data_IF_837403276097
#
_entry.id   IF_837403276097
#
_cell.length_a   1.000
_cell.length_b   1.000
_cell.length_c   1.000
_cell.angle_alpha   90.00
_cell.angle_beta   90.00
_cell.angle_gamma   90.00
#
_symmetry.space_group_name_H-M   'P 1'
#
loop_
_entity.id
_entity.type
_entity.pdbx_description
1 polymer ?
#
# COMPACT_ATOMS: atom_id res chain seq x y z
N UNK A 1 8.59 -17.46 -11.12
CA UNK A 1 8.64 -16.40 -10.57
C UNK A 1 8.35 -16.34 -9.25
N UNK A 2 9.06 -15.72 -8.35
CA UNK A 2 9.04 -15.96 -6.66
C UNK A 2 8.07 -15.17 -6.58
N UNK A 3 6.70 -15.40 -5.78
CA UNK A 3 5.46 -15.17 -5.71
C UNK A 3 5.92 -14.42 -4.40
N UNK A 4 4.70 -13.86 -3.85
CA UNK A 4 4.74 -13.18 -2.40
C UNK A 4 3.87 -14.05 -1.74
N UNK A 5 3.99 -14.07 -0.23
CA UNK A 5 3.35 -15.66 0.40
C UNK A 5 1.82 -14.74 0.71
N UNK A 6 1.70 -13.56 0.72
CA UNK A 6 0.62 -12.79 1.08
C UNK A 6 -0.51 -12.89 -0.15
N UNK A 7 -1.66 -12.54 -0.12
CA UNK A 7 -2.40 -12.30 -1.40
C UNK A 7 -2.37 -10.64 -1.21
N UNK A 8 -3.12 -10.65 0.12
CA UNK A 8 -3.10 -8.67 0.35
C UNK A 8 -2.06 -8.37 1.33
N UNK A 9 -2.12 -7.48 1.21
CA UNK A 9 -1.13 -6.57 2.05
C UNK A 9 -1.32 -5.61 2.92
N UNK A 10 -2.28 -5.87 3.98
CA UNK A 10 -2.93 -5.34 4.54
C UNK A 10 -2.31 -4.81 6.04
N UNK A 11 -1.04 -5.78 6.67
CA UNK A 11 -0.17 -5.10 7.56
C UNK A 11 1.68 -5.66 7.04
N UNK A 12 2.30 -5.38 8.07
CA UNK A 12 3.35 -5.40 7.93
C UNK A 12 4.16 -7.19 8.95
N UNK A 13 2.94 -7.15 9.86
CA UNK A 13 3.23 -8.22 10.19
C UNK A 13 3.31 -9.75 9.53
N UNK A 14 2.12 -9.43 9.07
CA UNK A 14 1.72 -10.98 7.72
C UNK A 14 3.11 -10.73 7.03
N UNK A 15 3.86 -10.31 6.38
CA UNK A 15 5.17 -10.47 5.61
C UNK A 15 6.11 -11.16 6.16
N UNK A 16 6.92 -11.84 5.83
CA UNK A 16 8.14 -13.25 6.42
C UNK A 16 9.39 -12.04 5.65
N UNK A 17 10.28 -12.65 5.72
CA UNK A 17 11.72 -11.66 5.54
C UNK A 17 12.23 -12.08 3.99
N UNK A 18 11.75 -13.10 3.13
CA UNK A 18 11.55 -13.16 1.68
C UNK A 18 10.27 -12.51 0.86
N UNK A 19 9.60 -11.98 1.51
CA UNK A 19 8.46 -11.35 0.99
C UNK A 19 9.15 -9.97 0.83
N UNK A 20 9.63 -9.78 2.17
CA UNK A 20 10.34 -8.18 1.95
C UNK A 20 11.46 -8.01 1.30
N UNK A 21 12.57 -9.23 1.00
CA UNK A 21 13.71 -9.56 0.18
C UNK A 21 13.00 -9.01 -1.14
N UNK A 22 11.98 -9.67 -1.47
CA UNK A 22 11.19 -9.83 -3.08
C UNK A 22 11.09 -8.46 -3.54
N UNK A 23 9.94 -7.84 -2.03
CA UNK A 23 9.62 -6.15 -2.63
C UNK A 23 10.47 -5.77 -2.74
N UNK A 24 11.65 -5.31 -2.40
CA UNK A 24 12.99 -4.67 -2.05
C UNK A 24 14.11 -4.36 -3.46
N UNK A 25 14.15 -6.07 -3.69
CA UNK A 25 14.49 -6.50 -4.35
C UNK A 25 13.99 -5.85 -6.11
N UNK A 26 12.36 -6.11 -6.36
CA UNK A 26 11.64 -5.61 -6.96
C UNK A 26 11.64 -4.36 -7.42
N UNK A 27 11.82 -3.31 -6.12
CA UNK A 27 12.02 -2.18 -6.06
C UNK A 27 13.15 -1.66 -6.70
N UNK A 28 14.22 -2.30 -6.19
CA UNK A 28 16.26 -2.00 -6.61
C UNK A 28 15.46 -2.04 -9.08
N UNK A 29 15.20 -2.91 -9.53
CA UNK A 29 14.89 -3.05 -10.65
C UNK A 29 14.01 -2.02 -10.81
N UNK A 30 12.92 -1.79 -10.13
CA UNK A 30 11.82 -0.45 -11.03
C UNK A 30 12.96 1.50 -10.37
N UNK A 31 13.64 0.83 -9.89
CA UNK A 31 14.11 2.04 -9.56
C UNK A 31 15.38 2.58 -11.00
N UNK A 32 15.84 1.86 -11.10
CA UNK A 32 16.73 1.45 -12.60
C UNK A 32 15.73 1.88 -13.85
N UNK A 33 14.54 1.26 -13.74
CA UNK A 33 13.34 1.52 -15.15
C UNK A 33 12.94 3.37 -14.39
N UNK A 34 12.74 3.88 -13.68
CA UNK A 34 12.33 5.30 -13.47
C UNK A 34 13.61 6.07 -14.21
N UNK A 35 14.82 5.68 -13.92
CA UNK A 35 16.00 6.49 -14.55
C UNK A 35 16.10 6.63 -16.36
N UNK A 36 15.21 5.34 -16.66
CA UNK A 36 15.23 5.45 -18.60
C UNK A 36 14.42 6.53 -19.35
N UNK A 37 14.52 6.70 -19.96
CA UNK A 37 13.72 7.56 -21.48
C UNK A 37 12.69 7.01 -21.25
N UNK A 38 12.03 5.42 -21.40
CA UNK A 38 10.70 5.25 -21.55
C UNK A 38 10.91 4.46 -20.12
N UNK A 39 9.93 5.23 -19.06
CA UNK A 39 9.43 4.66 -18.02
C UNK A 39 8.39 4.16 -17.33
N UNK A 40 7.74 3.35 -18.73
CA UNK A 40 6.88 2.76 -18.57
C UNK A 40 6.75 1.19 -19.31
N UNK A 41 6.14 0.35 -18.19
CA UNK A 41 6.54 -1.03 -18.62
C UNK A 41 5.13 -1.51 -18.54
N UNK A 42 5.10 -2.75 -19.03
CA UNK A 42 3.91 -3.64 -18.97
C UNK A 42 3.45 -4.62 -18.30
N UNK A 43 4.19 -4.64 -16.88
CA UNK A 43 3.71 -5.45 -15.72
C UNK A 43 2.72 -5.71 -15.24
N UNK A 44 1.58 -4.31 -14.95
CA UNK A 44 -0.21 -4.60 -14.95
C UNK A 44 -0.92 -4.04 -16.18
N UNK A 45 -0.37 -4.66 -17.46
CA UNK A 45 -1.09 -4.73 -18.37
C UNK A 45 -2.32 -5.04 -18.29
N UNK A 46 -3.76 -4.79 -18.54
CA UNK A 46 -4.98 -5.91 -18.46
C UNK A 46 -5.66 -5.98 -17.02
N UNK A 47 -4.58 -5.75 -16.48
CA UNK A 47 -4.90 -5.21 -15.11
C UNK A 47 -5.73 -3.97 -14.37
N UNK A 48 -7.28 -3.90 -13.94
CA UNK A 48 -7.66 -2.78 -12.99
C UNK A 48 -7.80 -3.15 -11.92
N UNK A 49 -7.38 -1.36 -11.34
CA UNK A 49 -6.78 -1.23 -10.06
C UNK A 49 -7.78 -0.03 -9.61
N UNK A 50 -8.72 -0.44 -8.76
CA UNK A 50 -9.34 1.00 -8.17
C UNK A 50 -9.05 1.11 -6.63
N UNK A 51 -8.28 2.43 -6.66
CA UNK A 51 -7.74 3.38 -5.67
C UNK A 51 -8.71 3.78 -4.78
N UNK A 52 -9.38 3.76 -3.73
CA UNK A 52 -10.59 3.79 -2.94
C UNK A 52 -9.56 4.76 -1.40
N UNK A 53 -9.97 5.74 -1.98
CA UNK A 53 -9.73 7.05 -0.55
C UNK A 53 -10.80 7.76 0.05
N UNK A 54 -10.79 7.23 1.53
CA UNK A 54 -11.64 7.60 2.36
C UNK A 54 -11.46 8.76 2.90
N UNK A 55 -10.09 9.24 3.44
CA UNK A 55 -9.41 9.70 4.01
C UNK A 55 -8.70 10.95 2.59
N UNK A 56 -8.41 12.55 3.46
CA UNK A 56 -7.68 13.26 2.45
C UNK A 56 -6.33 12.72 2.55
N UNK A 57 -5.61 12.39 1.14
CA UNK A 57 -4.13 12.03 1.19
C UNK A 57 -3.39 12.16 -0.11
N UNK A 58 -3.26 13.75 -0.78
CA UNK A 58 -2.91 13.91 -2.03
C UNK A 58 -1.52 13.09 -2.03
N UNK A 59 -0.25 12.81 -1.18
CA UNK A 59 0.42 11.99 -1.54
C UNK A 59 0.59 10.95 -1.97
N UNK A 60 -0.54 10.31 -0.94
CA UNK A 60 -0.08 8.87 -1.00
C UNK A 60 -1.46 7.97 -2.78
N UNK A 61 -2.51 9.06 -2.42
CA UNK A 61 -2.89 8.77 -3.89
C UNK A 61 -2.12 9.37 -5.27
N UNK A 62 -1.85 10.34 -5.45
CA UNK A 62 -0.83 10.64 -6.17
C UNK A 62 0.34 9.36 -6.63
N UNK A 63 0.89 9.09 -5.26
CA UNK A 63 1.92 8.06 -5.67
C UNK A 63 1.54 6.55 -6.36
N UNK A 64 0.47 6.14 -5.62
CA UNK A 64 -0.08 4.94 -6.40
C UNK A 64 -0.30 5.01 -7.89
N UNK A 65 -1.04 6.33 -8.06
CA UNK A 65 -1.44 6.25 -9.35
C UNK A 65 -0.60 6.23 -10.58
N UNK A 66 0.72 7.29 -10.27
CA UNK A 66 2.24 7.28 -10.64
C UNK A 66 2.54 6.17 -11.27
N UNK A 67 2.59 4.79 -9.83
CA UNK A 67 3.18 3.67 -10.12
C UNK A 67 2.50 3.27 -10.66
N UNK A 68 1.07 3.16 -10.65
CA UNK A 68 -0.10 2.24 -11.51
C UNK A 68 0.39 2.99 -13.19
N UNK A 69 0.10 3.70 -13.10
CA UNK A 69 0.62 4.63 -14.81
C UNK A 69 1.99 3.93 -15.16
N UNK A 70 2.76 3.97 -14.85
CA UNK A 70 4.08 3.67 -14.79
C UNK A 70 4.22 1.67 -15.52
N UNK A 71 3.19 1.02 -14.42
CA UNK A 71 2.89 0.00 -14.83
C UNK A 71 2.16 -0.64 -15.94
N UNK A 72 1.20 0.16 -16.59
CA UNK A 72 0.61 0.07 -17.20
C UNK A 72 -1.34 -0.27 -17.15
N UNK A 73 -0.89 -0.13 -15.46
CA UNK A 73 -2.17 -0.74 -15.09
C UNK A 73 -3.54 0.47 -15.54
N UNK A 74 -4.78 -0.08 -15.70
CA UNK A 74 -5.96 0.18 -16.10
C UNK A 74 -6.22 1.03 -14.51
N UNK A 75 -6.85 2.27 -14.53
CA UNK A 75 -7.08 2.31 -13.19
C UNK A 75 -8.35 3.55 -12.56
N UNK A 76 -8.99 2.95 -11.69
CA UNK A 76 -10.02 3.80 -10.63
C UNK A 76 -9.91 4.56 -9.80
N UNK A 77 -9.97 5.50 -9.87
CA UNK A 77 -10.28 6.52 -8.63
C UNK A 77 -11.62 7.38 -8.35
N UNK A 78 -11.45 7.01 -6.69
CA UNK A 78 -13.01 6.99 -6.22
C UNK A 78 -12.14 7.97 -5.04
N UNK A 79 -12.79 8.87 -4.73
CA UNK A 79 -12.81 9.79 -3.39
C UNK A 79 -13.73 10.13 -2.97
N UNK A 80 -14.05 9.96 -1.55
CA UNK A 80 -15.80 9.89 -1.25
C UNK A 80 -15.90 11.49 -1.18
N UNK A 81 -17.22 11.75 -1.63
CA UNK A 81 -17.43 13.44 -1.51
C UNK A 81 -18.53 13.23 0.06
N UNK A 82 -18.50 13.96 0.69
CA UNK A 82 -19.34 14.32 1.68
C UNK A 82 -20.72 13.78 1.46
N UNK A 83 -21.09 13.85 -0.01
CA UNK A 83 -22.42 13.21 -0.51
C UNK A 83 -22.79 12.05 -0.52
N UNK A 84 -21.67 11.32 -0.59
CA UNK A 84 -21.52 9.58 -0.54
C UNK A 84 -22.01 9.00 0.39
N UNK A 85 -21.76 9.56 1.87
CA UNK A 85 -21.47 8.93 2.92
C UNK A 85 -23.15 9.62 3.54
N UNK A 86 -23.54 11.11 3.02
CA UNK A 86 -25.12 11.33 3.17
C UNK A 86 -25.78 10.47 2.59
N UNK A 87 -26.07 9.18 2.03
CA UNK A 87 -26.89 8.63 1.27
C UNK A 87 -26.80 7.03 2.14
N UNK A 88 -25.70 6.94 3.05
CA UNK A 88 -26.06 5.39 4.19
C UNK A 88 -25.54 4.02 3.58
N UNK A 89 -24.82 4.72 2.26
CA UNK A 89 -24.27 3.83 1.39
C UNK A 89 -22.70 2.89 2.49
N UNK A 90 -22.85 1.97 2.54
CA UNK A 90 -21.48 0.97 3.85
C UNK A 90 -20.35 1.44 2.85
N UNK A 91 -19.28 0.80 3.34
CA UNK A 91 -17.97 0.52 2.82
C UNK A 91 -18.35 -0.54 2.01
N UNK A 92 -18.95 -1.59 2.58
CA UNK A 92 -19.02 -2.90 1.52
C UNK A 92 -19.70 -2.54 0.66
N UNK A 93 -20.97 -1.76 0.44
CA UNK A 93 -21.55 -1.91 -0.84
C UNK A 93 -20.77 -0.66 -1.59
N UNK A 94 -20.13 0.25 -1.42
CA UNK A 94 -19.32 0.89 -2.24
C UNK A 94 -18.28 -0.26 -2.68
N UNK A 95 -17.67 -1.24 -2.27
CA UNK A 95 -16.45 -2.02 -2.33
C UNK A 95 -17.31 -2.70 -3.97
N UNK A 96 -17.90 -3.55 -3.19
CA UNK A 96 -18.89 -4.30 -4.06
C UNK A 96 -19.50 -3.56 -5.04
N UNK A 97 -19.94 -2.29 -5.40
CA UNK A 97 -20.26 -1.47 -6.84
C UNK A 97 -19.01 -1.40 -8.02
N UNK A 98 -18.03 -1.26 -7.23
CA UNK A 98 -16.68 -1.10 -7.85
C UNK A 98 -15.91 -2.63 -8.58
N UNK A 99 -16.59 -3.37 -7.28
CA UNK A 99 -15.59 -4.98 -7.94
C UNK A 99 -16.78 -5.58 -8.99
N UNK A 100 -17.74 -4.98 -9.33
CA UNK A 100 -18.95 -5.36 -10.25
C UNK A 100 -18.18 -4.82 -11.52
N UNK A 101 -17.47 -3.92 -11.61
CA UNK A 101 -16.94 -3.37 -12.59
C UNK A 101 -15.72 -4.24 -12.71
N UNK A 102 -15.28 -5.44 -12.52
CA UNK A 102 -14.49 -6.44 -12.71
C UNK A 102 -13.00 -6.05 -12.64
N UNK A 103 -12.90 -5.23 -11.18
CA UNK A 103 -11.59 -4.84 -10.39
C UNK A 103 -10.63 -5.85 -10.17
N UNK A 104 -9.50 -5.72 -10.28
CA UNK A 104 -8.73 -6.96 -9.49
C UNK A 104 -7.94 -6.79 -8.38
N UNK A 105 -7.38 -5.49 -8.00
CA UNK A 105 -6.76 -5.01 -7.27
C UNK A 105 -7.26 -3.63 -6.60
N UNK A 106 -7.50 -3.31 -5.31
CA UNK A 106 -7.89 -2.56 -4.86
C UNK A 106 -6.68 -1.93 -3.98
N UNK A 107 -6.81 -0.41 -3.55
CA UNK A 107 -5.72 0.53 -2.93
C UNK A 107 -6.50 1.09 -2.08
N UNK A 108 -6.41 0.89 -0.54
CA UNK A 108 -7.93 1.55 0.21
C UNK A 108 -6.99 1.73 1.37
N UNK A 109 -7.54 3.48 1.45
CA UNK A 109 -7.20 4.00 2.19
C UNK A 109 -8.76 4.72 3.58
N UNK A 110 -8.25 4.62 4.60
CA UNK A 110 -9.92 4.50 5.15
C UNK A 110 -9.25 5.07 6.94
N UNK A 111 -10.01 6.09 7.16
CA UNK A 111 -10.25 6.56 8.61
C UNK A 111 -10.09 5.60 9.91
N UNK A 112 -10.67 4.69 9.88
CA UNK A 112 -10.99 3.62 10.84
C UNK A 112 -10.41 2.36 10.81
N UNK A 113 -9.51 2.35 11.89
CA UNK A 113 -8.23 0.70 11.79
C UNK A 113 -9.56 -0.03 11.76
N UNK A 114 -8.19 -1.38 10.89
CA UNK A 114 -8.77 -2.37 10.44
C UNK A 114 -9.86 -2.32 8.91
N UNK A 115 -10.42 -1.81 8.76
CA UNK A 115 -10.89 -1.68 7.72
C UNK A 115 -10.64 -2.01 6.48
N UNK A 116 -9.24 -2.37 5.90
CA UNK A 116 -8.57 -3.12 4.77
C UNK A 116 -9.01 -4.48 5.23
N UNK A 117 -9.00 -5.28 6.47
CA UNK A 117 -9.05 -6.25 7.12
C UNK A 117 -10.64 -6.77 6.64
N UNK A 118 -11.28 -5.98 7.26
CA UNK A 118 -12.90 -6.62 6.84
C UNK A 118 -13.32 -6.56 5.26
N UNK A 119 -12.69 -5.55 4.48
CA UNK A 119 -13.02 -6.43 3.44
C UNK A 119 -12.50 -7.10 2.83
N UNK A 120 -11.22 -7.35 2.82
CA UNK A 120 -10.31 -8.60 2.36
C UNK A 120 -10.96 -9.81 2.53
N UNK A 121 -11.77 -9.96 3.67
CA UNK A 121 -12.33 -11.20 3.94
C UNK A 121 -13.87 -11.33 3.18
N UNK A 122 -14.17 -10.66 2.34
CA UNK A 122 -15.47 -10.78 1.97
C UNK A 122 -15.06 -10.55 0.62
N UNK A 123 -14.08 -10.32 -0.25
CA UNK A 123 -13.91 -9.89 -1.67
C UNK A 123 -12.49 -11.19 -2.23
N UNK A 124 -12.83 -10.92 -3.07
CA UNK A 124 -11.74 -12.12 -3.91
C UNK A 124 -10.81 -11.23 -4.63
N UNK A 125 -10.82 -9.85 -4.90
CA UNK A 125 -9.54 -9.18 -5.75
C UNK A 125 -8.58 -8.66 -4.35
N UNK A 126 -7.34 -8.45 -4.54
CA UNK A 126 -6.61 -8.35 -3.82
C UNK A 126 -6.29 -6.93 -3.43
N UNK A 127 -6.16 -6.53 -1.69
CA UNK A 127 -6.22 -5.17 -1.59
C UNK A 127 -4.90 -4.91 -0.92
N UNK A 128 -4.43 -3.41 -1.02
CA UNK A 128 -3.14 -3.48 -0.38
C UNK A 128 -3.88 -2.06 0.35
N UNK A 129 -3.25 -1.99 1.75
CA UNK A 129 -3.82 -1.08 2.60
C UNK A 129 -2.48 0.23 2.66
N UNK A 130 -3.20 1.10 2.16
CA UNK A 130 -2.52 2.51 2.22
C UNK A 130 -2.94 3.40 2.92
N UNK A 131 -2.88 2.95 4.03
CA UNK A 131 -3.35 3.64 5.50
C UNK A 131 -4.72 3.14 6.20
N UNK A 132 -4.45 2.84 7.35
CA UNK A 132 -6.14 2.63 8.11
C UNK A 132 -6.05 3.10 9.37
N UNK A 133 -6.19 4.72 9.50
CA UNK A 133 -6.12 5.57 10.58
C UNK A 133 -5.13 5.19 11.24
N UNK A 134 -4.54 4.88 12.62
CA UNK A 134 -3.69 4.67 13.63
C UNK A 134 -3.47 3.29 13.37
N UNK A 135 -3.63 2.84 12.70
CA UNK A 135 -3.43 0.85 12.65
C UNK A 135 -2.30 0.40 11.92
N UNK A 136 -2.14 0.64 10.47
CA UNK A 136 -1.13 0.23 9.66
C UNK A 136 -1.37 0.94 8.23
N UNK A 137 0.05 1.20 8.06
CA UNK A 137 0.43 1.73 6.72
C UNK A 137 1.68 0.90 5.86
N UNK A 138 1.26 -0.28 5.38
CA UNK A 138 2.57 -1.09 5.35
C UNK A 138 3.28 -0.73 4.57
N UNK A 139 2.69 0.06 3.33
CA UNK A 139 3.61 0.59 1.74
C UNK A 139 4.27 1.72 2.41
N UNK A 140 4.16 2.55 3.42
CA UNK A 140 4.77 3.50 4.37
C UNK A 140 6.46 2.83 4.77
N UNK A 141 5.96 2.05 5.65
CA UNK A 141 6.83 0.76 6.65
C UNK A 141 7.96 0.62 5.68
N UNK A 142 7.47 0.03 4.65
CA UNK A 142 8.39 -0.70 3.79
C UNK A 142 9.00 0.71 2.90
N UNK A 143 9.07 1.80 2.32
CA UNK A 143 9.04 2.93 2.12
C UNK A 143 10.35 2.98 2.55
N UNK A 144 10.26 3.21 3.99
CA UNK A 144 11.09 3.74 5.23
C UNK A 144 12.14 2.75 5.30
N UNK A 145 12.00 1.45 5.33
CA UNK A 145 12.83 0.83 5.19
C UNK A 145 14.06 0.62 4.39
N UNK A 146 13.08 0.51 3.48
CA UNK A 146 13.82 0.79 1.89
C UNK A 146 14.81 1.97 1.84
N UNK A 147 14.29 3.08 2.55
CA UNK A 147 15.50 3.98 2.08
C UNK A 147 16.70 3.68 2.90
N UNK A 148 15.76 3.26 4.70
CA UNK A 148 16.97 3.35 5.62
C UNK A 148 18.41 2.58 4.97
N UNK A 149 18.18 1.03 4.47
CA UNK A 149 18.86 -0.11 3.59
C UNK A 149 19.61 1.04 2.46
N UNK A 150 19.20 1.37 1.74
CA UNK A 150 19.96 2.64 0.68
C UNK A 150 21.18 3.43 1.21
N UNK A 151 20.70 3.94 2.25
CA UNK A 151 21.35 5.02 3.01
C UNK A 151 22.61 4.55 3.84
N UNK A 152 22.18 3.41 4.58
CA UNK A 152 22.89 2.81 5.72
C UNK A 152 23.38 1.25 5.53
N UNK A 153 23.15 0.74 4.23
CA UNK A 153 23.08 -0.51 3.93
C UNK A 153 22.33 -1.61 4.70
N UNK A 154 22.89 -2.54 5.30
CA UNK A 154 22.01 -3.70 6.25
C UNK A 154 21.35 -2.73 6.98
N UNK A 155 19.74 -3.16 7.07
CA UNK A 155 19.04 -2.31 8.51
C UNK A 155 19.34 -3.35 9.55
N UNK A 156 20.45 -4.61 9.52
CA UNK A 156 20.36 -5.24 10.75
C UNK A 156 21.01 -4.73 11.65
N UNK A 157 20.55 -5.15 13.10
CA UNK A 157 20.92 -4.16 14.07
C UNK A 157 21.67 -2.90 13.96
N UNK A 158 20.31 -1.87 13.47
CA UNK A 158 20.35 -0.64 13.53
C UNK A 158 19.36 -0.16 14.49
N UNK A 159 19.74 0.64 15.20
CA UNK A 159 19.10 1.59 15.96
C UNK A 159 18.10 2.74 15.41
N UNK A 160 17.26 2.39 15.44
CA UNK A 160 15.85 3.85 14.39
C UNK A 160 15.30 4.35 15.99
N UNK A 161 15.42 6.02 15.68
CA UNK A 161 14.56 6.79 16.59
C UNK A 161 13.82 7.74 15.68
N UNK A 162 12.47 7.20 15.91
CA UNK A 162 11.60 8.15 15.36
C UNK A 162 10.87 9.17 16.28
N UNK A 163 10.88 10.38 15.96
CA UNK A 163 10.27 11.58 16.69
C UNK A 163 9.32 12.45 15.72
N UNK A 164 8.21 12.39 16.40
CA UNK A 164 7.38 13.18 16.16
C UNK A 164 5.83 13.09 16.75
N UNK A 165 5.03 13.02 16.20
CA UNK A 165 3.28 12.65 16.27
C UNK A 165 2.98 11.54 15.83
N UNK A 166 3.43 10.48 16.85
CA UNK A 166 3.05 8.96 16.56
C UNK A 166 1.45 8.72 16.59
N UNK A 167 1.04 9.27 17.14
CA UNK A 167 -0.66 8.71 17.26
C UNK A 167 -1.35 8.72 15.57
N UNK A 168 -1.14 9.79 14.97
CA UNK A 168 -1.73 9.20 13.55
C UNK A 168 -0.58 8.27 12.62
N UNK A 169 -0.10 7.69 12.86
CA UNK A 169 0.37 7.01 12.64
C UNK A 169 1.06 5.50 11.76
N UNK A 170 2.01 5.86 10.99
CA UNK A 170 2.71 5.18 10.35
C UNK A 170 3.75 4.40 10.58
N UNK A 171 3.89 4.56 11.90
CA UNK A 171 5.51 4.45 12.58
C UNK A 171 5.48 3.39 13.62
N UNK A 172 4.13 2.92 14.04
CA UNK A 172 4.31 1.93 15.44
C UNK A 172 4.39 1.12 15.16
N UNK A 173 4.70 0.08 13.41
CA UNK A 173 4.62 -1.32 12.95
C UNK A 173 6.11 -0.85 12.27
N UNK A 174 7.25 -0.11 12.51
CA UNK A 174 8.45 -0.54 11.72
C UNK A 174 9.25 -1.42 12.43
N UNK A 175 8.76 -2.48 13.23
CA UNK A 175 8.87 -3.33 14.04
C UNK A 175 9.13 -4.56 13.06
N UNK A 176 10.49 -4.19 12.08
CA UNK A 176 10.61 -5.31 11.14
C UNK A 176 11.16 -5.90 12.54
N UNK A 177 11.95 -7.34 12.69
CA UNK A 177 12.35 -8.36 13.62
C UNK A 177 14.10 -7.74 14.13
N UNK A 178 14.19 -6.67 13.62
CA UNK A 178 15.62 -6.17 14.20
C UNK A 178 15.11 -4.32 14.03
N UNK A 179 14.27 -4.26 14.44
CA UNK A 179 14.48 -2.35 14.73
C UNK A 179 13.39 -2.31 16.33
N UNK A 180 14.46 -1.85 17.42
CA UNK A 180 13.94 -1.63 18.31
C UNK A 180 13.57 -0.43 18.81
N UNK A 181 12.63 -0.31 19.10
CA UNK A 181 11.44 0.98 19.75
C UNK A 181 12.15 1.73 20.63
N UNK A 182 12.83 2.54 20.37
CA UNK A 182 13.40 2.98 22.28
C UNK A 182 12.27 4.15 22.25
#
# INVERSE_FOLDING_TARGET
MSELSVKHLLGIKDLNLNDIDLIFKTADNFKEIINRPIKKVPSLRDVTIANLFFENSTRTKLSFELAQKRLSADIINFSSSKSSVEKGETLIDTVNNILSMKVDMIVLRHPNPGAPILISEKISASIINAGDGSHEHPTQALLDSYSIRERLGDVKNKNVLIVGDIVPVSYTHLTLPTILLV
#
